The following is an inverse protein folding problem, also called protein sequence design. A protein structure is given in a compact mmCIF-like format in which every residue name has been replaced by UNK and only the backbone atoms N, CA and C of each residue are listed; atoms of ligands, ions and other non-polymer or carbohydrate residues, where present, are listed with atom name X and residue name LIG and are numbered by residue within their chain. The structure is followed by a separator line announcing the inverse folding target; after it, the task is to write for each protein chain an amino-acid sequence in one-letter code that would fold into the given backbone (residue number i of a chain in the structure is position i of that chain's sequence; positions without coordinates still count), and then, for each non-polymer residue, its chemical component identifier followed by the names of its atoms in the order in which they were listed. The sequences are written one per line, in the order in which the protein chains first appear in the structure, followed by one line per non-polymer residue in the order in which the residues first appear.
data_IF_743016456567
#
_entry.id   IF_743016456567
#
_cell.length_a   1.000
_cell.length_b   1.000
_cell.length_c   1.000
_cell.angle_alpha   90.00
_cell.angle_beta   90.00
_cell.angle_gamma   90.00
#
_symmetry.space_group_name_H-M   'P 1'
#
loop_
_entity.id
_entity.type
_entity.pdbx_description
1 polymer ?
#
# COMPACT_ATOMS: atom_id res chain seq x y z
N UNK A 1 24.57 -74.70 1.63
CA UNK A 1 22.88 -74.41 1.19
C UNK A 1 22.56 -73.24 2.19
N UNK A 2 22.93 -72.04 1.46
CA UNK A 2 22.90 -70.77 1.59
C UNK A 2 21.10 -70.49 0.90
N UNK A 3 19.90 -69.85 1.63
CA UNK A 3 18.94 -68.93 1.08
C UNK A 3 18.83 -67.91 1.40
N UNK A 4 19.36 -66.62 1.35
CA UNK A 4 18.30 -65.74 0.54
C UNK A 4 17.43 -64.99 1.58
N UNK A 5 17.71 -63.77 2.13
CA UNK A 5 16.66 -62.77 2.46
C UNK A 5 16.37 -61.92 0.98
N UNK A 6 15.40 -61.93 0.98
CA UNK A 6 15.07 -61.21 0.03
C UNK A 6 13.95 -59.54 0.35
N UNK A 7 14.40 -58.41 0.60
CA UNK A 7 13.76 -57.20 1.09
C UNK A 7 12.20 -57.03 0.28
N UNK A 8 11.38 -56.23 1.05
CA UNK A 8 10.58 -55.50 0.34
C UNK A 8 10.37 -54.12 1.07
N UNK A 9 10.90 -52.75 0.70
CA UNK A 9 10.77 -51.41 0.87
C UNK A 9 9.42 -50.87 0.80
N UNK A 10 8.20 -50.57 1.86
CA UNK A 10 7.05 -50.01 1.33
C UNK A 10 7.59 -48.49 1.96
N UNK A 11 7.94 -47.36 0.90
CA UNK A 11 8.10 -46.04 1.18
C UNK A 11 6.49 -45.92 1.44
N UNK A 12 5.99 -45.04 2.30
CA UNK A 12 4.59 -44.85 2.10
C UNK A 12 4.98 -42.80 1.95
N UNK A 13 5.07 -42.34 0.72
CA UNK A 13 4.94 -40.87 -0.19
C UNK A 13 3.21 -40.75 0.17
N UNK A 14 2.90 -40.01 1.01
CA UNK A 14 1.84 -39.18 1.49
C UNK A 14 2.03 -37.96 1.30
N UNK A 15 2.18 -37.37 -0.13
CA UNK A 15 2.60 -35.58 0.21
C UNK A 15 1.62 -35.30 0.25
N UNK A 16 1.17 -33.60 1.18
CA UNK A 16 0.35 -33.36 1.18
C UNK A 16 -0.43 -32.28 0.20
N UNK A 17 -1.62 -32.81 -0.51
CA UNK A 17 -2.09 -32.54 -1.50
C UNK A 17 -2.23 -31.12 -1.08
N UNK A 18 -1.40 -30.03 -1.22
CA UNK A 18 -1.56 -28.46 -1.32
C UNK A 18 -2.84 -27.99 -2.12
N UNK A 19 -3.96 -27.44 -1.83
CA UNK A 19 -5.02 -27.08 -2.24
C UNK A 19 -4.41 -25.44 -2.89
N UNK A 20 -4.75 -25.40 -4.16
CA UNK A 20 -3.94 -24.15 -4.58
C UNK A 20 -5.06 -22.74 -3.76
N UNK A 21 -4.31 -22.04 -3.01
CA UNK A 21 -5.20 -20.69 -2.72
C UNK A 21 -5.43 -20.04 -3.66
N UNK A 22 -6.32 -19.66 -4.27
CA UNK A 22 -7.01 -18.39 -5.22
C UNK A 22 -6.20 -17.04 -5.00
N UNK A 23 -5.81 -16.30 -5.65
CA UNK A 23 -5.03 -15.25 -5.57
C UNK A 23 -6.92 -13.83 -6.39
N UNK A 24 -7.09 -13.09 -5.49
CA UNK A 24 -7.59 -12.03 -6.00
C UNK A 24 -7.10 -10.51 -6.08
N UNK A 25 -7.51 -9.93 -6.89
CA UNK A 25 -7.26 -8.77 -7.72
C UNK A 25 -7.87 -7.53 -8.02
N UNK A 26 -8.06 -6.13 -7.45
CA UNK A 26 -8.68 -5.93 -7.28
C UNK A 26 -9.08 -4.90 -9.14
N UNK A 27 -9.82 -5.17 -9.66
CA UNK A 27 -10.30 -4.73 -10.82
C UNK A 27 -11.18 -3.63 -10.96
N UNK A 28 -11.52 -2.64 -10.51
CA UNK A 28 -12.58 -1.31 -10.08
C UNK A 28 -13.39 -0.66 -11.38
N UNK A 29 -13.31 -2.00 -12.73
CA UNK A 29 -14.23 -1.47 -13.51
C UNK A 29 -15.57 -1.63 -13.25
N UNK A 30 -16.27 -2.11 -12.20
CA UNK A 30 -17.35 -2.57 -11.82
C UNK A 30 -17.73 -1.84 -10.56
N UNK A 31 -17.03 -0.91 -9.90
CA UNK A 31 -17.06 0.19 -8.85
C UNK A 31 -18.20 1.03 -9.14
N UNK A 32 -18.23 1.84 -10.26
CA UNK A 32 -19.41 2.42 -10.88
C UNK A 32 -20.91 2.41 -10.77
N UNK A 33 -21.21 1.64 -11.17
CA UNK A 33 -22.87 1.36 -11.11
C UNK A 33 -23.34 0.99 -10.55
N UNK A 34 -23.32 1.26 -9.01
CA UNK A 34 -23.83 0.98 -7.98
C UNK A 34 -23.74 1.69 -6.76
N UNK A 35 -22.98 2.88 -6.09
CA UNK A 35 -23.11 3.81 -5.58
C UNK A 35 -24.30 4.57 -5.35
N UNK A 36 -25.67 4.52 -6.43
CA UNK A 36 -26.64 5.31 -5.80
C UNK A 36 -27.58 4.62 -5.08
N UNK A 37 -27.59 3.35 -4.14
CA UNK A 37 -28.41 3.08 -3.70
C UNK A 37 -28.26 2.86 -1.97
N UNK A 38 -26.95 3.43 -1.50
CA UNK A 38 -26.36 3.52 -0.36
C UNK A 38 -25.33 4.78 0.13
N UNK A 39 -26.10 6.04 -1.02
CA UNK A 39 -25.56 7.22 -0.51
C UNK A 39 -25.99 7.21 0.68
N UNK A 40 -25.01 7.28 1.97
CA UNK A 40 -25.11 7.38 3.36
C UNK A 40 -25.42 9.26 3.22
N UNK A 41 -26.33 9.74 3.56
CA UNK A 41 -26.61 10.91 3.08
C UNK A 41 -26.26 12.00 3.70
N UNK A 42 -24.68 11.96 3.51
CA UNK A 42 -24.14 13.00 4.24
C UNK A 42 -25.13 14.08 4.26
N UNK A 43 -25.95 14.42 5.48
CA UNK A 43 -25.97 15.50 5.42
C UNK A 43 -24.95 16.62 4.31
N UNK A 44 -26.15 18.06 3.77
CA UNK A 44 -25.96 18.48 2.63
C UNK A 44 -24.43 19.63 4.47
N UNK A 45 -23.42 19.14 4.09
CA UNK A 45 -22.65 20.02 5.43
C UNK A 45 -22.67 21.33 5.20
N UNK A 46 -22.30 21.96 6.71
CA UNK A 46 -22.22 23.37 7.06
C UNK A 46 -21.01 23.46 6.44
N UNK A 47 -20.51 25.06 5.63
CA UNK A 47 -19.82 25.47 5.20
C UNK A 47 -18.39 24.90 5.78
N UNK A 48 -17.60 24.25 4.73
CA UNK A 48 -16.72 23.43 4.95
C UNK A 48 -15.49 24.43 5.36
N UNK A 49 -14.94 24.85 6.55
CA UNK A 49 -13.78 25.42 6.62
C UNK A 49 -12.68 25.03 5.67
N UNK A 50 -11.96 26.06 4.94
CA UNK A 50 -10.58 25.88 4.32
C UNK A 50 -9.82 25.10 4.90
N UNK A 51 -9.59 24.64 6.25
CA UNK A 51 -8.46 23.62 6.62
C UNK A 51 -8.99 21.88 6.27
N UNK A 52 -10.25 22.08 5.99
CA UNK A 52 -10.77 20.41 5.91
C UNK A 52 -10.25 20.04 4.26
N UNK A 53 -10.16 20.79 3.53
CA UNK A 53 -9.81 20.73 1.57
C UNK A 53 -8.63 20.29 1.51
N UNK A 54 -7.26 20.53 2.02
CA UNK A 54 -6.08 19.79 2.02
C UNK A 54 -5.10 19.03 2.90
N UNK A 55 -5.55 17.95 2.82
CA UNK A 55 -4.47 16.98 3.60
C UNK A 55 -3.27 16.83 3.08
N UNK A 56 -3.20 16.93 1.33
CA UNK A 56 -2.17 17.39 0.33
C UNK A 56 -0.91 18.44 0.92
N UNK A 57 -1.72 19.49 1.46
CA UNK A 57 -0.31 20.33 1.48
C UNK A 57 0.58 20.42 2.75
N UNK A 58 2.00 20.75 3.21
CA UNK A 58 2.71 20.58 3.55
C UNK A 58 2.85 21.78 4.75
N UNK A 59 2.14 21.51 5.81
CA UNK A 59 2.58 22.64 7.03
C UNK A 59 4.08 23.58 7.46
N UNK A 60 3.89 24.67 7.80
CA UNK A 60 5.14 25.11 7.63
C UNK A 60 6.34 24.31 8.48
N UNK A 61 5.61 23.52 9.73
CA UNK A 61 6.57 22.65 10.51
C UNK A 61 7.11 21.27 9.97
N UNK A 62 5.69 21.13 8.86
CA UNK A 62 6.42 19.52 8.15
C UNK A 62 7.85 20.37 7.09
N UNK A 63 7.58 21.67 6.31
CA UNK A 63 8.62 21.88 5.61
C UNK A 63 9.90 22.26 6.08
N UNK A 64 9.63 22.55 7.54
CA UNK A 64 10.99 22.86 8.18
C UNK A 64 11.92 21.38 8.78
N UNK A 65 10.89 20.34 8.70
CA UNK A 65 11.94 19.10 9.14
C UNK A 65 13.62 19.12 8.44
N UNK A 66 14.08 18.59 9.39
CA UNK A 66 16.11 18.73 8.77
C UNK A 66 16.39 17.86 7.53
N UNK A 67 15.33 16.63 7.60
CA UNK A 67 15.22 15.61 6.14
C UNK A 67 14.33 16.43 4.82
N UNK A 68 13.42 16.75 5.11
CA UNK A 68 12.54 17.83 3.73
C UNK A 68 13.64 19.13 3.70
N UNK A 69 14.16 19.57 4.14
CA UNK A 69 15.16 20.75 4.06
C UNK A 69 16.30 20.20 3.03
N UNK A 70 17.14 19.01 3.77
CA UNK A 70 17.59 18.29 2.74
C UNK A 70 17.88 18.06 1.23
N UNK A 71 16.09 17.29 1.30
CA UNK A 71 16.17 16.80 -0.22
C UNK A 71 15.64 18.08 -0.73
N UNK A 72 15.12 18.73 -0.28
CA UNK A 72 14.67 19.94 -1.38
C UNK A 72 16.16 21.03 -1.67
N UNK A 73 16.79 20.83 -0.62
CA UNK A 73 18.58 21.64 -1.01
C UNK A 73 19.19 20.71 -2.26
N UNK A 74 18.94 19.37 -2.08
CA UNK A 74 19.47 18.29 -3.16
C UNK A 74 18.69 18.39 -4.35
N UNK A 75 17.49 18.27 -4.49
CA UNK A 75 16.52 18.21 -5.71
C UNK A 75 16.84 19.75 -6.54
N UNK A 76 17.29 20.86 -6.05
CA UNK A 76 17.69 22.06 -6.50
C UNK A 76 18.36 21.97 -7.46
N UNK A 77 19.40 20.53 -7.58
CA UNK A 77 20.74 20.68 -8.85
C UNK A 77 20.52 19.70 -9.86
N UNK A 78 19.41 18.93 -9.86
CA UNK A 78 19.31 18.26 -11.00
C UNK A 78 18.07 17.84 -11.86
N UNK A 79 17.91 18.86 -13.07
CA UNK A 79 17.14 18.80 -13.83
C UNK A 79 16.76 17.94 -14.49
N UNK A 80 15.87 16.67 -14.01
CA UNK A 80 14.83 15.60 -14.70
C UNK A 80 15.66 14.67 -15.06
N UNK A 81 17.12 14.52 -15.02
CA UNK A 81 17.83 13.44 -15.11
C UNK A 81 17.54 12.49 -16.27
N UNK A 82 16.93 13.13 -17.10
CA UNK A 82 16.49 12.75 -18.54
C UNK A 82 15.60 11.47 -18.34
N UNK A 83 14.61 11.71 -16.97
CA UNK A 83 13.30 10.36 -17.44
C UNK A 83 12.64 10.92 -18.88
N UNK A 84 12.84 11.89 -19.43
CA UNK A 84 11.62 12.40 -20.36
C UNK A 84 12.24 11.36 -21.66
N UNK A 85 13.62 11.44 -21.57
CA UNK A 85 14.33 10.35 -22.66
C UNK A 85 13.89 8.58 -23.39
N UNK A 86 13.42 8.09 -22.25
CA UNK A 86 12.87 6.90 -22.10
C UNK A 86 11.62 6.70 -21.38
N UNK A 87 10.87 6.97 -22.18
CA UNK A 87 9.14 6.60 -22.16
C UNK A 87 9.28 5.18 -21.00
N UNK A 88 9.92 3.89 -21.40
CA UNK A 88 10.04 2.40 -20.59
C UNK A 88 11.09 2.82 -19.09
N UNK A 89 11.72 3.94 -19.15
CA UNK A 89 11.86 4.43 -17.91
C UNK A 89 10.53 5.08 -16.41
N UNK A 90 10.21 5.81 -17.25
CA UNK A 90 9.22 6.50 -16.22
C UNK A 90 8.18 5.78 -16.22
N UNK A 91 8.61 5.23 -14.83
CA UNK A 91 7.34 4.66 -13.36
C UNK A 91 7.84 3.04 -13.43
N UNK A 92 9.16 2.61 -14.32
CA UNK A 92 9.71 1.22 -14.15
C UNK A 92 10.62 1.01 -12.05
N UNK A 93 10.14 -0.23 -12.00
CA UNK A 93 10.67 -0.65 -10.93
C UNK A 93 11.43 0.12 -10.10
N UNK A 94 10.97 0.68 -8.75
CA UNK A 94 11.78 1.65 -8.07
C UNK A 94 13.41 0.73 -7.41
N UNK A 95 13.19 -0.47 -7.48
CA UNK A 95 14.22 -1.35 -7.36
C UNK A 95 16.11 -0.87 -8.08
N UNK A 96 15.68 -0.02 -9.14
CA UNK A 96 16.46 0.44 -9.99
C UNK A 96 17.20 1.85 -9.84
N UNK A 97 16.33 2.13 -8.87
CA UNK A 97 16.44 3.69 -8.61
C UNK A 97 17.73 4.44 -8.00
N UNK A 98 18.61 5.38 -8.38
CA UNK A 98 19.77 5.80 -7.53
C UNK A 98 19.46 7.33 -6.88
N UNK A 99 19.91 7.51 -6.42
CA UNK A 99 19.84 8.93 -5.94
C UNK A 99 19.32 10.22 -6.69
N UNK A 100 20.21 10.07 -8.11
CA UNK A 100 19.65 11.05 -8.91
C UNK A 100 18.53 10.63 -9.83
N UNK A 101 17.61 9.50 -9.95
CA UNK A 101 16.26 9.85 -9.81
C UNK A 101 15.41 9.95 -9.01
N UNK A 102 15.98 9.77 -7.83
CA UNK A 102 14.96 10.27 -6.93
C UNK A 102 15.10 11.43 -6.59
N UNK A 103 16.07 12.28 -6.86
CA UNK A 103 16.16 13.93 -6.69
C UNK A 103 15.73 14.54 -7.82
N UNK A 104 16.12 13.74 -8.89
CA UNK A 104 15.32 14.43 -10.53
C UNK A 104 13.47 14.25 -10.59
N UNK A 105 12.89 13.57 -9.71
CA UNK A 105 11.41 13.64 -9.66
C UNK A 105 11.30 14.54 -8.41
N UNK A 106 12.42 15.43 -7.47
CA UNK A 106 12.17 15.89 -6.89
C UNK A 106 11.00 16.11 -5.33
N UNK A 107 11.56 14.20 -5.27
CA UNK A 107 10.36 13.51 -4.07
C UNK A 107 10.53 14.24 -2.71
N UNK A 108 10.15 14.81 -1.81
CA UNK A 108 10.31 15.30 -0.29
C UNK A 108 9.74 14.13 0.68
N UNK A 109 9.99 13.54 1.07
CA UNK A 109 9.48 12.86 2.12
C UNK A 109 8.99 13.77 3.20
N UNK A 110 7.96 13.23 3.99
CA UNK A 110 7.34 13.37 5.71
C UNK A 110 6.97 12.18 6.15
N UNK A 111 7.93 12.20 7.26
CA UNK A 111 8.01 10.47 7.90
C UNK A 111 7.01 10.40 9.08
N UNK A 112 6.82 9.79 9.39
CA UNK A 112 5.86 9.53 10.56
C UNK A 112 4.86 10.31 11.19
N UNK A 113 3.97 10.31 10.11
CA UNK A 113 2.55 11.18 10.14
C UNK A 113 1.67 10.67 10.61
N UNK A 114 0.58 11.45 11.22
CA UNK A 114 -0.71 10.75 12.10
C UNK A 114 -1.71 10.18 10.56
N UNK A 115 -2.49 9.43 10.47
CA UNK A 115 -3.45 9.18 9.78
C UNK A 115 -4.00 10.22 8.80
N UNK A 116 -4.60 11.22 10.23
CA UNK A 116 -5.54 12.17 9.44
C UNK A 116 -4.68 13.31 8.71
N UNK A 117 -3.25 13.45 8.73
CA UNK A 117 -2.87 14.28 7.81
C UNK A 117 -2.44 13.80 6.63
N UNK A 118 -2.92 12.47 6.19
CA UNK A 118 -2.98 11.32 5.16
C UNK A 118 -4.58 11.30 4.44
N UNK A 119 -5.53 11.00 5.21
CA UNK A 119 -6.93 11.07 4.74
C UNK A 119 -7.66 12.23 6.14
N UNK A 120 -8.70 12.96 5.46
CA UNK A 120 -9.74 13.32 6.20
C UNK A 120 -10.31 12.80 7.18
N UNK A 121 -9.87 13.64 8.42
CA UNK A 121 -10.75 13.14 9.47
C UNK A 121 -11.75 12.38 9.63
N UNK A 122 -13.23 13.17 8.69
CA UNK A 122 -14.04 12.73 8.44
C UNK A 122 -14.32 11.22 7.67
N UNK A 123 -13.35 11.07 7.09
CA UNK A 123 -13.90 9.31 6.65
C UNK A 123 -13.36 8.21 7.59
N UNK A 124 -12.82 8.83 8.60
CA UNK A 124 -12.68 7.75 9.45
C UNK A 124 -13.70 7.45 10.44
N UNK A 125 -13.82 6.02 11.11
CA UNK A 125 -15.44 5.66 11.67
C UNK A 125 -15.54 6.83 12.91
N UNK A 126 -16.53 6.64 13.11
CA UNK A 126 -16.97 7.60 14.68
C UNK A 126 -17.43 6.71 15.43
N UNK A 127 -17.20 6.43 16.43
CA UNK A 127 -17.47 6.33 18.15
C UNK A 127 -18.94 5.63 17.73
N UNK A 128 -18.68 4.38 18.09
CA UNK A 128 -19.85 3.44 18.35
C UNK A 128 -20.39 3.60 16.38
N UNK A 129 -19.80 2.83 15.63
CA UNK A 129 -19.99 2.55 14.61
C UNK A 129 -20.34 1.03 14.95
N UNK A 130 -21.20 0.04 14.64
CA UNK A 130 -21.25 -0.95 14.85
C UNK A 130 -20.33 -2.09 14.43
N UNK A 131 -20.29 -1.80 13.01
CA UNK A 131 -19.87 -2.94 11.46
C UNK A 131 -17.71 -2.62 12.00
N UNK A 132 -17.59 -1.64 12.08
CA UNK A 132 -16.29 -1.54 12.50
C UNK A 132 -15.88 -1.52 14.25
N UNK A 133 -16.79 -1.70 15.24
CA UNK A 133 -16.30 -2.37 16.42
C UNK A 133 -16.67 -3.76 16.80
N UNK A 134 -17.27 -4.24 15.74
CA UNK A 134 -16.99 -5.62 15.62
C UNK A 134 -16.30 -6.32 15.09
N UNK A 135 -15.53 -5.51 13.62
CA UNK A 135 -13.98 -5.64 13.59
C UNK A 135 -12.83 -5.33 14.07
N UNK A 136 -12.97 -4.58 15.00
CA UNK A 136 -12.21 -4.38 15.80
C UNK A 136 -11.85 -5.25 16.93
N UNK A 137 -12.84 -5.63 17.59
CA UNK A 137 -12.94 -7.16 18.08
C UNK A 137 -12.81 -8.29 17.41
N UNK A 138 -12.80 -8.17 16.37
CA UNK A 138 -12.42 -9.50 15.06
C UNK A 138 -10.84 -9.49 15.15
N UNK A 139 -10.51 -8.10 15.05
CA UNK A 139 -8.71 -8.17 14.48
C UNK A 139 -7.93 -8.37 16.13
N UNK A 140 -8.54 -7.70 16.99
CA UNK A 140 -7.93 -8.19 18.25
C UNK A 140 -7.91 -8.83 19.17
N UNK A 141 -8.21 -9.98 18.35
CA UNK A 141 -9.08 -11.96 19.00
C UNK A 141 -7.44 -12.23 19.51
N UNK A 142 -6.35 -11.83 18.50
CA UNK A 142 -4.77 -12.89 18.78
C UNK A 142 -4.31 -12.19 19.67
N UNK A 143 -3.81 -12.81 21.20
CA UNK A 143 -2.98 -12.03 21.35
C UNK A 143 -0.98 -12.38 21.09
N UNK A 144 -0.19 -11.10 21.30
CA UNK A 144 0.93 -11.57 21.07
C UNK A 144 1.70 -13.69 21.65
N UNK A 145 1.44 -14.15 22.48
CA UNK A 145 1.58 -15.31 22.42
C UNK A 145 0.76 -15.59 21.44
N UNK A 146 -0.21 -15.67 21.34
CA UNK A 146 -1.24 -16.48 20.62
C UNK A 146 -0.70 -16.10 19.22
N UNK A 147 -0.08 -15.72 18.80
CA UNK A 147 0.59 -15.30 17.11
C UNK A 147 2.16 -16.09 17.45
N UNK A 148 2.83 -16.03 18.45
CA UNK A 148 3.81 -17.07 18.68
C UNK A 148 3.63 -18.70 18.65
N UNK A 149 2.29 -19.12 19.00
CA UNK A 149 2.07 -20.36 18.99
C UNK A 149 0.62 -20.40 18.57
N UNK A 150 0.51 -20.11 17.22
CA UNK A 150 -0.98 -19.83 16.43
C UNK A 150 -1.37 -21.35 16.34
N UNK A 151 -2.23 -21.33 17.15
CA UNK A 151 -3.47 -22.99 16.89
C UNK A 151 -5.00 -22.16 16.38
N UNK A 152 -4.83 -22.93 15.22
CA UNK A 152 -6.55 -22.53 14.36
C UNK A 152 -7.76 -22.76 15.25
N UNK A 153 -7.88 -23.59 16.01
CA UNK A 153 -9.06 -24.02 16.47
C UNK A 153 -9.75 -22.66 17.35
N UNK A 154 -8.59 -22.39 18.18
CA UNK A 154 -9.42 -20.53 19.13
C UNK A 154 -9.57 -19.70 18.06
N UNK A 155 -9.29 -19.64 17.12
CA UNK A 155 -9.90 -18.73 15.99
C UNK A 155 -10.73 -18.72 14.54
N UNK A 156 -11.87 -20.64 15.50
CA UNK A 156 -12.29 -20.71 14.50
C UNK A 156 -13.81 -19.67 14.50
N UNK A 157 -14.03 -19.18 13.05
CA UNK A 157 -15.26 -18.39 12.76
C UNK A 157 -14.72 -17.06 12.73
N UNK A 158 -13.42 -16.45 13.20
CA UNK A 158 -12.96 -15.31 13.02
C UNK A 158 -12.79 -15.26 11.48
N UNK A 159 -12.78 -13.72 11.05
CA UNK A 159 -12.52 -13.55 9.58
C UNK A 159 -10.65 -13.14 9.36
N UNK A 160 -10.92 -12.66 10.72
CA UNK A 160 -8.93 -12.11 10.24
C UNK A 160 -8.33 -14.14 10.86
N UNK A 161 -8.80 -15.14 10.79
CA UNK A 161 -7.76 -15.89 11.56
C UNK A 161 -7.01 -16.72 10.14
N UNK A 162 -6.99 -16.69 8.97
CA UNK A 162 -5.56 -16.52 7.86
C UNK A 162 -4.77 -15.56 7.90
N UNK A 163 -5.20 -14.33 8.44
CA UNK A 163 -4.57 -13.10 8.67
C UNK A 163 -3.59 -13.61 10.17
N UNK A 164 -4.05 -14.32 10.55
CA UNK A 164 -3.14 -14.39 11.88
C UNK A 164 -2.35 -15.69 12.19
N UNK A 165 -2.73 -16.51 11.45
CA UNK A 165 -1.39 -17.33 10.90
C UNK A 165 -0.48 -16.87 10.32
N UNK A 166 -0.61 -16.05 9.56
CA UNK A 166 1.05 -15.82 8.78
C UNK A 166 0.98 -14.87 8.93
N UNK A 167 0.75 -13.82 10.16
CA UNK A 167 1.26 -12.41 10.65
C UNK A 167 2.05 -13.46 12.19
N UNK A 168 1.86 -14.64 12.87
CA UNK A 168 2.63 -15.63 13.60
C UNK A 168 3.45 -16.06 13.10
N UNK A 169 3.23 -16.55 11.82
CA UNK A 169 4.57 -16.81 11.15
C UNK A 169 5.71 -15.31 10.71
N UNK A 170 5.44 -14.63 10.32
CA UNK A 170 6.44 -13.14 10.32
C UNK A 170 6.73 -13.10 11.27
N UNK A 171 5.86 -13.15 12.64
CA UNK A 171 6.75 -12.44 14.21
C UNK A 171 7.05 -13.57 14.75
N UNK A 172 7.48 -14.61 14.16
CA UNK A 172 8.49 -15.56 14.38
C UNK A 172 9.76 -15.03 13.88
N UNK A 173 9.68 -14.38 12.39
CA UNK A 173 11.32 -14.27 12.18
C UNK A 173 11.92 -13.28 12.65
N UNK A 174 12.63 -13.37 12.77
CA UNK A 174 14.31 -12.44 13.46
C UNK A 174 14.52 -11.36 13.15
N UNK A 175 13.40 -10.54 12.53
CA UNK A 175 13.82 -9.19 11.69
C UNK A 175 12.98 -8.23 12.74
N UNK A 176 13.95 -7.53 13.99
CA UNK A 176 13.88 -7.14 14.77
C UNK A 176 13.19 -5.37 14.27
N UNK A 177 12.28 -4.97 14.73
CA UNK A 177 11.11 -3.76 14.50
C UNK A 177 12.29 -2.70 14.49
N UNK A 178 12.88 -2.85 15.62
CA UNK A 178 13.88 -1.66 15.52
C UNK A 178 14.90 -1.24 14.19
N UNK A 179 15.66 -2.67 13.24
CA UNK A 179 16.24 -2.76 12.37
C UNK A 179 15.74 -2.43 11.32
N UNK A 180 14.35 -2.87 11.27
CA UNK A 180 13.28 -2.08 9.97
C UNK A 180 13.26 -0.69 10.08
N UNK A 181 12.82 0.22 11.37
CA UNK A 181 12.68 1.57 11.48
C UNK A 181 14.07 2.09 11.51
N UNK A 182 15.36 1.62 12.26
CA UNK A 182 16.37 2.11 11.98
C UNK A 182 16.85 2.28 10.47
N UNK A 183 16.52 1.36 9.68
CA UNK A 183 16.75 1.34 8.00
C UNK A 183 16.12 2.02 7.04
N UNK A 184 14.69 2.17 7.27
CA UNK A 184 13.92 3.34 6.86
C UNK A 184 14.82 4.97 7.55
N UNK A 185 15.03 4.56 8.69
CA UNK A 185 15.96 6.12 9.06
C UNK A 185 17.24 6.56 8.47
N UNK A 186 18.05 5.37 8.57
CA UNK A 186 19.33 5.76 8.22
C UNK A 186 19.25 5.90 6.52
N UNK A 187 18.56 5.53 5.75
CA UNK A 187 18.35 5.44 4.18
C UNK A 187 17.97 6.92 3.88
N UNK A 188 17.87 7.69 4.78
CA UNK A 188 17.21 8.97 4.91
C UNK A 188 18.89 10.20 5.11
N UNK A 189 19.66 9.47 5.65
CA UNK A 189 20.96 10.22 5.69
C UNK A 189 21.81 10.16 4.70
N UNK A 190 22.35 11.41 3.65
CA UNK A 190 23.56 11.07 2.54
C UNK A 190 24.36 10.40 2.78
N UNK A 191 25.37 10.60 3.66
CA UNK A 191 26.34 9.88 4.23
C UNK A 191 26.71 8.33 4.10
N UNK A 192 25.33 7.95 4.06
CA UNK A 192 25.57 6.43 3.64
C UNK A 192 24.74 5.78 2.17
N UNK A 193 24.73 6.66 1.35
CA UNK A 193 23.94 6.56 -0.09
C UNK A 193 24.58 5.46 -0.98
N UNK A 194 26.12 5.09 -0.76
CA UNK A 194 27.01 4.43 -1.88
C UNK A 194 26.94 3.29 -1.25
N UNK A 195 26.51 2.84 -0.02
CA UNK A 195 26.82 1.38 0.78
C UNK A 195 25.62 0.45 0.68
N UNK A 196 24.63 0.72 -0.43
CA UNK A 196 23.51 -0.23 -0.04
C UNK A 196 23.17 -1.37 -1.57
N UNK A 197 24.36 -1.64 -2.06
CA UNK A 197 24.21 -3.02 -3.29
C UNK A 197 24.21 -4.23 -2.10
N UNK A 198 23.76 -4.37 -1.78
CA UNK A 198 23.91 -5.64 -1.02
C UNK A 198 22.92 -6.85 -1.69
N UNK A 199 23.50 -7.97 -2.44
CA UNK A 199 22.62 -8.58 -3.43
C UNK A 199 22.06 -10.03 -2.39
N UNK A 200 20.68 -10.53 -2.96
CA UNK A 200 20.64 -11.60 -3.30
C UNK A 200 20.43 -12.97 -2.05
N UNK A 201 19.47 -13.35 -1.82
CA UNK A 201 19.00 -14.90 -2.22
C UNK A 201 17.94 -15.46 -1.25
N UNK A 202 17.85 -15.04 0.33
CA UNK A 202 16.75 -15.44 0.39
C UNK A 202 15.67 -14.98 0.83
N UNK A 203 15.62 -13.47 0.05
CA UNK A 203 14.50 -12.88 0.11
C UNK A 203 13.06 -12.97 -0.21
N UNK A 204 12.96 -13.71 -0.89
CA UNK A 204 11.99 -13.72 -1.93
C UNK A 204 10.91 -14.87 -0.65
N UNK A 205 11.23 -15.34 0.70
CA UNK A 205 10.30 -16.04 0.80
C UNK A 205 9.17 -15.39 2.13
N UNK A 206 10.21 -14.31 2.83
CA UNK A 206 9.69 -13.43 3.88
C UNK A 206 8.78 -12.67 2.91
N UNK A 207 8.90 -12.35 1.66
CA UNK A 207 8.23 -11.04 0.76
C UNK A 207 6.72 -11.40 1.09
N UNK A 208 6.77 -13.74 0.41
CA UNK A 208 6.07 -13.68 -0.48
C UNK A 208 5.09 -13.97 1.47
N UNK A 209 4.85 -14.33 2.40
CA UNK A 209 4.59 -14.14 3.72
C UNK A 209 3.91 -13.27 4.07
N UNK A 210 4.85 -11.46 3.97
CA UNK A 210 4.62 -10.39 4.14
C UNK A 210 3.24 -9.82 3.33
N UNK A 211 3.52 -10.22 1.81
CA UNK A 211 2.42 -10.01 0.96
C UNK A 211 1.16 -11.11 1.01
N UNK A 212 0.97 -12.28 1.65
CA UNK A 212 -0.11 -13.21 1.63
C UNK A 212 -0.78 -12.27 3.15
N UNK A 213 0.15 -11.84 4.47
CA UNK A 213 -0.60 -11.36 4.98
C UNK A 213 -1.33 -9.95 4.95
N UNK A 214 -0.72 -8.83 4.20
CA UNK A 214 -1.34 -7.63 3.69
C UNK A 214 -2.39 -7.83 2.95
N UNK A 215 -2.17 -8.85 1.92
CA UNK A 215 -3.52 -9.15 1.38
C UNK A 215 -4.62 -10.02 1.58
N UNK A 216 -4.55 -10.97 3.01
CA UNK A 216 -5.56 -11.28 4.21
C UNK A 216 -5.94 -10.43 4.70
N UNK A 217 -5.40 -9.62 5.53
CA UNK A 217 -5.62 -8.10 6.24
C UNK A 217 -6.53 -6.81 5.16
N UNK A 218 -6.24 -6.83 4.05
CA UNK A 218 -7.10 -6.09 3.51
C UNK A 218 -8.20 -6.89 2.86
N UNK A 219 -8.33 -8.04 2.18
CA UNK A 219 -9.24 -8.63 1.97
C UNK A 219 -10.36 -8.71 2.90
N UNK A 220 -9.98 -9.49 4.30
CA UNK A 220 -10.90 -9.53 5.18
C UNK A 220 -11.13 -8.42 5.40
N UNK A 221 -10.53 -7.00 5.61
CA UNK A 221 -11.61 -5.81 6.13
C UNK A 221 -12.23 -5.84 5.12
N UNK A 222 -12.07 -5.57 4.08
CA UNK A 222 -12.84 -5.16 2.78
C UNK A 222 -14.22 -5.79 2.74
N UNK A 223 -14.47 -7.41 2.73
CA UNK A 223 -15.28 -8.32 2.93
C UNK A 223 -16.32 -8.20 3.64
N UNK A 224 -15.62 -7.44 4.89
CA UNK A 224 -16.64 -7.35 6.15
C UNK A 224 -17.03 -6.07 6.31
N UNK A 225 -16.12 -5.05 5.95
CA UNK A 225 -17.22 -3.47 5.09
C UNK A 225 -18.24 -3.90 4.82
N UNK A 226 -19.55 -3.54 5.14
CA UNK A 226 -21.02 -4.21 4.24
C UNK A 226 -21.36 -3.65 2.99
N UNK A 227 -20.25 -2.07 2.48
CA UNK A 227 -20.29 -2.14 1.41
C UNK A 227 -19.44 -3.07 0.40
N UNK A 228 -18.82 -4.26 0.54
CA UNK A 228 -18.46 -4.95 -0.28
C UNK A 228 -18.92 -6.06 -1.15
N UNK A 229 -20.28 -6.55 -0.07
CA UNK A 229 -21.08 -6.94 -1.01
C UNK A 229 -21.96 -6.63 -2.38
N UNK A 230 -22.02 -4.77 -2.25
CA UNK A 230 -22.02 -4.02 -3.19
C UNK A 230 -20.76 -4.45 -4.74
N UNK A 231 -19.77 -4.41 -4.27
CA UNK A 231 -18.37 -5.22 -4.85
C UNK A 231 -18.99 -6.70 -5.97
N UNK A 232 -20.45 -6.96 -6.06
CA UNK A 232 -20.18 -7.97 -7.20
C UNK A 232 -19.02 -8.35 -8.12
N UNK A 233 -18.32 -9.24 -7.66
CA UNK A 233 -17.19 -9.90 -8.55
C UNK A 233 -17.90 -10.78 -9.55
N UNK A 234 -17.70 -10.62 -10.98
CA UNK A 234 -18.16 -11.23 -11.45
C UNK A 234 -16.99 -12.66 -11.72
N UNK A 235 -17.86 -13.66 -11.48
CA UNK A 235 -17.40 -15.24 -11.70
C UNK A 235 -17.03 -15.12 -13.12
N UNK A 236 -15.41 -14.31 -13.39
CA UNK A 236 -15.31 -15.19 -14.67
C UNK A 236 -14.51 -16.27 -14.58
N UNK A 237 -14.83 -17.10 -15.40
CA UNK A 237 -13.80 -18.65 -15.33
C UNK A 237 -12.55 -17.89 -16.35
N UNK A 238 -11.30 -18.45 -16.35
CA UNK A 238 -10.53 -18.21 -17.02
C UNK A 238 -9.91 -16.68 -16.82
N UNK A 239 -9.49 -16.07 -15.82
CA UNK A 239 -8.72 -15.06 -15.13
C UNK A 239 -7.99 -15.22 -14.95
N UNK A 240 -6.66 -15.22 -15.21
CA UNK A 240 -4.97 -14.80 -14.91
C UNK A 240 -5.00 -14.45 -13.37
N UNK A 241 -4.42 -15.13 -12.37
CA UNK A 241 -4.48 -14.91 -11.18
C UNK A 241 -3.99 -13.07 -11.23
N UNK A 242 -4.51 -12.41 -10.62
CA UNK A 242 -4.08 -11.00 -10.16
C UNK A 242 -2.18 -11.28 -9.63
N UNK A 243 -1.42 -11.08 -10.04
CA UNK A 243 0.11 -10.96 -9.63
C UNK A 243 0.05 -10.12 -8.96
N UNK A 244 0.08 -10.18 -7.68
CA UNK A 244 0.70 -9.32 -6.66
C UNK A 244 2.18 -9.94 -6.49
N UNK A 245 2.94 -9.13 -7.54
CA UNK A 245 4.03 -9.47 -7.81
C UNK A 245 5.09 -8.29 -7.54
N UNK A 246 6.47 -8.60 -6.46
CA UNK A 246 7.45 -8.05 -6.29
C UNK A 246 8.12 -7.20 -7.74
N UNK A 247 8.08 -6.06 -7.33
CA UNK A 247 9.31 -5.05 -7.93
C UNK A 247 8.74 -4.40 -8.91
N UNK A 248 8.43 -5.79 -10.59
CA UNK A 248 8.91 -5.76 -11.90
C UNK A 248 8.34 -5.70 -12.71
N UNK A 249 6.53 -5.25 -12.02
CA UNK A 249 5.46 -5.27 -13.34
C UNK A 249 4.97 -3.98 -13.53
N UNK A 250 4.73 -4.01 -14.54
CA UNK A 250 3.53 -2.90 -15.26
C UNK A 250 2.22 -2.50 -14.33
N UNK A 251 2.20 -1.81 -13.69
CA UNK A 251 1.00 -1.63 -12.62
C UNK A 251 -0.26 -1.51 -13.27
N UNK A 252 -1.29 -2.46 -13.05
CA UNK A 252 -2.04 -2.20 -13.05
C UNK A 252 -3.02 -1.08 -12.96
N UNK A 253 -4.04 -1.00 -13.49
CA UNK A 253 -4.77 0.14 -12.95
C UNK A 253 -5.26 -0.03 -11.37
N UNK A 254 -4.61 0.27 -10.54
CA UNK A 254 -4.62 0.70 -9.38
C UNK A 254 -4.77 1.88 -8.53
N UNK A 255 -5.88 2.11 -7.84
CA UNK A 255 -6.19 2.93 -6.74
C UNK A 255 -5.11 3.14 -5.56
N UNK A 256 -4.72 1.61 -5.38
CA UNK A 256 -4.38 1.40 -4.05
C UNK A 256 -2.76 0.65 -4.44
N UNK A 257 -1.96 0.89 -4.64
CA UNK A 257 -0.48 -0.29 -4.44
C UNK A 257 -0.54 -0.76 -3.38
N UNK A 258 -0.11 -2.40 -3.51
CA UNK A 258 0.41 -2.81 -2.01
C UNK A 258 1.72 -2.93 -2.39
N UNK A 259 2.73 -3.04 -1.24
CA UNK A 259 3.89 -3.05 -1.09
C UNK A 259 4.31 -4.09 -0.24
N UNK A 260 5.36 -5.13 -0.37
CA UNK A 260 5.75 -5.98 0.62
C UNK A 260 7.09 -6.57 1.02
N UNK A 261 7.95 -6.60 1.60
CA UNK A 261 8.97 -6.61 1.67
C UNK A 261 9.84 -7.65 2.90
N UNK A 262 10.41 -8.04 2.83
CA UNK A 262 11.30 -9.10 3.82
C UNK A 262 12.36 -8.38 4.62
N UNK A 263 13.16 -7.77 4.21
CA UNK A 263 14.18 -7.27 5.52
C UNK A 263 15.04 -5.74 4.81
N UNK A 264 14.88 -5.51 3.47
CA UNK A 264 15.29 -4.51 3.38
C UNK A 264 14.52 -3.64 2.50
N UNK A 265 13.72 -2.32 2.99
CA UNK A 265 13.46 -1.13 3.01
C UNK A 265 14.28 -0.73 1.58
N UNK A 266 13.36 -0.76 0.02
CA UNK A 266 14.13 0.00 -0.93
C UNK A 266 14.08 1.65 -0.65
N UNK A 267 13.30 1.75 0.75
CA UNK A 267 13.49 3.38 1.04
C UNK A 267 12.34 4.02 0.47
N UNK A 268 12.45 5.18 0.85
CA UNK A 268 11.71 6.48 -0.17
C UNK A 268 11.94 6.39 -1.53
N UNK A 269 12.70 5.53 -1.88
CA UNK A 269 13.00 5.29 -3.67
C UNK A 269 12.04 4.58 -3.99
N UNK A 270 12.17 3.14 -3.52
CA UNK A 270 10.82 2.13 -4.41
C UNK A 270 9.45 2.69 -4.41
N UNK A 271 9.28 3.19 -3.20
CA UNK A 271 7.73 3.70 -2.49
C UNK A 271 7.62 4.85 -3.77
N UNK A 272 8.27 5.89 -3.97
CA UNK A 272 8.19 6.87 -5.08
C UNK A 272 7.68 6.44 -6.07
N UNK A 273 8.76 5.22 -6.49
CA UNK A 273 8.08 4.83 -7.93
C UNK A 273 7.14 4.44 -8.30
N UNK A 274 6.72 3.27 -6.83
CA UNK A 274 5.14 2.79 -6.90
C UNK A 274 4.49 3.99 -7.44
N UNK A 275 4.44 5.08 -6.10
CA UNK A 275 3.37 5.99 -6.14
C UNK A 275 3.38 6.94 -7.62
N UNK A 276 4.37 6.97 -8.20
CA UNK A 276 4.71 7.78 -9.77
C UNK A 276 4.22 6.49 -10.70
N UNK A 277 4.24 5.44 -10.71
CA UNK A 277 4.41 4.53 -11.60
C UNK A 277 2.55 4.36 -11.93
N UNK A 278 1.84 4.41 -10.26
CA UNK A 278 0.30 4.33 -10.20
C UNK A 278 -0.17 5.52 -11.28
N UNK A 279 0.37 6.94 -11.25
CA UNK A 279 -0.02 8.35 -11.35
C UNK A 279 -0.10 7.95 -13.17
N UNK A 280 0.88 7.28 -13.62
CA UNK A 280 1.55 7.22 -14.95
C UNK A 280 0.29 6.09 -15.64
N UNK A 281 -0.05 5.58 -14.76
CA UNK A 281 -0.84 4.04 -15.65
C UNK A 281 -1.96 5.23 -15.58
N UNK A 282 -2.79 5.68 -14.67
CA UNK A 282 -3.69 6.10 -14.90
C UNK A 282 -3.69 7.15 -15.53
N UNK A 283 -3.04 7.88 -15.70
CA UNK A 283 -3.08 9.14 -16.93
C UNK A 283 -2.38 8.36 -18.50
N UNK A 284 -2.13 7.22 -18.55
CA UNK A 284 -2.43 6.49 -20.28
C UNK A 284 -3.54 5.91 -20.12
N UNK A 285 -4.21 5.42 -18.90
CA UNK A 285 -5.24 4.49 -19.50
C UNK A 285 -6.68 5.58 -20.20
N UNK A 286 -7.20 5.25 -21.10
CA UNK A 286 -8.16 6.07 -21.85
C UNK A 286 -9.43 5.95 -21.11
N UNK A 287 -9.85 6.78 -20.02
CA UNK A 287 -11.14 6.92 -19.11
C UNK A 287 -11.69 7.97 -19.16
N UNK A 288 -12.94 7.93 -19.34
CA UNK A 288 -14.18 8.77 -19.55
C UNK A 288 -13.99 10.19 -19.41
N UNK A 289 -13.24 10.15 -18.09
CA UNK A 289 -13.28 11.59 -16.95
C UNK A 289 -11.51 11.36 -16.44
N UNK A 290 -10.71 12.17 -16.81
CA UNK A 290 -9.51 12.27 -16.24
C UNK A 290 -9.37 13.66 -15.61
N UNK A 291 -9.07 13.43 -14.03
CA UNK A 291 -8.42 14.50 -13.48
C UNK A 291 -7.51 15.47 -13.89
N UNK A 292 -7.20 16.37 -13.60
CA UNK A 292 -5.94 17.42 -14.17
C UNK A 292 -4.61 16.80 -13.01
N UNK A 293 -4.97 16.44 -11.97
CA UNK A 293 -4.08 16.12 -10.72
C UNK A 293 -4.61 14.73 -10.30
N UNK A 294 -3.73 14.24 -9.13
CA UNK A 294 -3.98 12.70 -8.93
C UNK A 294 -3.59 12.61 -7.54
N UNK A 295 -3.84 11.51 -6.71
CA UNK A 295 -3.98 10.67 -5.40
C UNK A 295 -3.65 9.62 -5.54
N UNK A 296 -2.07 9.45 -5.14
CA UNK A 296 -1.87 7.96 -5.25
C UNK A 296 -1.61 7.55 -3.81
N UNK A 297 -1.70 5.96 -3.42
CA UNK A 297 -1.78 5.55 -2.50
C UNK A 297 -0.40 4.51 -2.36
N UNK A 298 0.12 3.60 -1.59
CA UNK A 298 0.67 2.39 -1.67
C UNK A 298 0.32 2.06 0.26
N UNK A 299 -0.05 0.87 0.44
CA UNK A 299 -0.02 0.06 1.21
C UNK A 299 1.46 -0.83 1.38
N UNK A 300 1.85 -0.37 2.45
CA UNK A 300 3.24 -1.31 2.92
C UNK A 300 2.98 -2.27 3.96
N UNK A 301 3.92 -3.30 4.08
CA UNK A 301 4.19 -3.91 4.74
C UNK A 301 5.65 -4.63 4.96
N UNK A 302 6.18 -4.66 5.86
CA UNK A 302 7.47 -4.72 6.18
C UNK A 302 7.91 -5.53 7.28
N UNK A 303 7.78 -6.90 7.48
CA UNK A 303 7.70 -8.19 8.44
C UNK A 303 6.25 -7.65 9.14
N UNK A 304 6.17 -7.38 9.81
CA UNK A 304 5.17 -6.73 10.74
C UNK A 304 4.27 -5.62 11.16
N UNK A 305 5.41 -4.49 10.22
CA UNK A 305 5.41 -3.42 10.50
C UNK A 305 4.15 -3.06 9.21
N UNK A 306 3.27 -2.41 9.79
CA UNK A 306 2.22 -1.40 8.30
C UNK A 306 2.28 -0.34 8.44
N UNK A 307 2.41 0.41 7.09
CA UNK A 307 2.11 1.49 6.76
C UNK A 307 1.62 2.65 6.00
N UNK A 308 1.09 3.46 5.36
CA UNK A 308 0.52 3.93 4.13
C UNK A 308 1.15 4.95 3.55
N UNK A 309 1.57 4.59 2.72
CA UNK A 309 2.25 6.49 1.94
C UNK A 309 1.47 6.69 0.74
N UNK A 310 1.17 8.21 0.76
CA UNK A 310 0.63 8.94 -0.48
C UNK A 310 1.20 9.79 -0.64
N UNK A 311 0.86 10.51 -2.18
CA UNK A 311 1.60 11.80 -2.90
C UNK A 311 0.01 11.94 -3.55
N UNK A 312 -0.15 13.23 -3.78
CA UNK A 312 -0.75 14.57 -4.65
C UNK A 312 0.44 15.05 -5.97
N UNK A 313 -0.29 14.72 -7.00
CA UNK A 313 0.41 15.14 -8.06
C UNK A 313 -0.22 16.23 -8.63
N UNK A 314 0.11 17.82 -8.71
CA UNK A 314 -0.24 18.64 -8.79
C UNK A 314 0.30 18.64 -10.61
N UNK A 315 -0.88 19.52 -11.24
CA UNK A 315 -0.97 19.40 -12.67
C UNK A 315 0.07 19.79 -13.15
N UNK A 316 0.43 21.17 -12.36
CA UNK A 316 2.01 21.32 -12.34
C UNK A 316 3.52 20.13 -12.34
N UNK A 317 3.09 19.63 -11.27
CA UNK A 317 4.28 18.42 -11.09
C UNK A 317 4.20 17.25 -12.24
N UNK A 318 2.57 17.01 -12.14
CA UNK A 318 2.41 16.04 -13.65
C UNK A 318 3.31 16.80 -15.00
N UNK A 319 3.03 18.19 -15.57
CA UNK A 319 3.91 18.29 -16.43
C UNK A 319 5.04 18.77 -16.97
N UNK A 320 5.54 18.84 -15.45
CA UNK A 320 7.34 18.67 -14.92
C UNK A 320 7.78 17.20 -14.93
N UNK A 321 7.04 16.25 -14.11
CA UNK A 321 7.18 14.69 -14.60
C UNK A 321 7.14 14.41 -16.32
N UNK A 322 6.13 14.91 -17.28
CA UNK A 322 5.69 15.02 -18.09
C UNK A 322 6.84 15.27 -19.29
N UNK A 323 7.08 16.65 -19.42
CA UNK A 323 7.48 17.19 -20.40
C UNK A 323 9.29 18.29 -19.55
N UNK A 324 9.54 17.72 -18.40
CA UNK A 324 10.45 18.60 -17.81
C UNK A 324 10.73 19.93 -17.38
N UNK A 325 9.18 20.63 -17.78
CA UNK A 325 9.16 21.85 -17.83
C UNK A 325 9.05 22.24 -16.58
N UNK A 326 9.98 22.82 -16.18
CA UNK A 326 10.81 23.36 -14.55
C UNK A 326 10.26 25.13 -14.40
N UNK A 327 8.64 25.34 -13.92
CA UNK A 327 7.99 26.32 -13.47
C UNK A 327 8.37 27.36 -12.07
N UNK A 328 9.78 26.73 -11.61
CA UNK A 328 9.45 26.81 -10.59
C UNK A 328 10.16 26.58 -9.11
N UNK A 329 11.09 27.10 -8.46
CA UNK A 329 11.37 26.64 -6.81
C UNK A 329 10.58 25.60 -6.01
N UNK A 330 8.78 26.10 -6.32
CA UNK A 330 8.17 24.91 -5.55
C UNK A 330 7.87 23.89 -6.11
N UNK A 331 8.20 23.41 -7.65
CA UNK A 331 7.83 21.83 -8.09
C UNK A 331 8.38 20.44 -7.07
N UNK A 332 7.44 20.44 -6.02
CA UNK A 332 8.40 19.24 -5.44
C UNK A 332 7.16 18.56 -5.40
N UNK A 333 7.23 16.93 -5.24
CA UNK A 333 6.63 15.62 -4.76
C UNK A 333 6.57 15.51 -3.27
N UNK A 334 5.57 15.92 -2.60
CA UNK A 334 5.92 15.67 -0.97
C UNK A 334 4.75 14.20 -1.00
N UNK A 335 5.94 13.50 -0.60
CA UNK A 335 5.77 12.03 -0.21
C UNK A 335 5.14 11.77 1.41
N UNK A 336 4.05 11.70 1.49
CA UNK A 336 3.19 11.69 3.34
C UNK A 336 3.40 9.60 3.46
N UNK A 337 4.44 9.88 4.73
CA UNK A 337 4.43 8.00 5.46
C UNK A 337 3.58 8.33 6.61
N UNK A 338 2.70 7.54 6.87
CA UNK A 338 1.92 7.29 8.36
C UNK A 338 2.80 6.88 9.19
N UNK A 339 2.92 7.25 10.19
CA UNK A 339 3.75 6.30 11.46
C UNK A 339 3.39 4.79 10.98
N UNK A 340 3.96 3.87 11.34
CA UNK A 340 4.15 2.43 11.52
C UNK A 340 3.26 1.79 12.54
N UNK A 341 2.31 0.71 12.37
CA UNK A 341 1.56 0.06 12.86
C UNK A 341 2.27 -1.18 13.55
N UNK A 342 2.78 -1.61 14.45
CA UNK A 342 3.31 -3.27 14.68
C UNK A 342 1.94 -4.03 15.18
N UNK A 343 1.93 -4.96 13.74
CA UNK A 343 0.76 -5.61 13.85
C UNK A 343 0.56 -6.56 14.64
N UNK A 344 1.85 -6.84 16.02
CA UNK A 344 1.93 -8.08 16.71
C UNK A 344 1.02 -7.11 18.10
N UNK A 345 0.94 -5.82 17.74
CA UNK A 345 0.53 -5.47 19.18
C UNK A 345 -1.11 -5.69 18.65
N UNK A 346 -1.87 -5.47 19.89
CA UNK A 346 -3.49 -5.54 19.47
C UNK A 346 -4.03 -4.54 19.08
N UNK A 347 -3.48 -3.00 19.87
CA UNK A 347 -3.83 -1.47 19.70
C UNK A 347 -3.26 -1.22 18.25
N UNK A 348 -2.26 -1.58 17.78
CA UNK A 348 -1.81 -0.76 16.67
C UNK A 348 -2.25 -1.56 15.55
N UNK A 349 -3.19 -3.17 15.81
CA UNK A 349 -3.76 -3.59 14.70
C UNK A 349 -5.17 -2.82 14.49
N UNK A 350 -5.37 -2.28 15.63
CA UNK A 350 -6.84 -1.88 16.01
C UNK A 350 -6.95 -0.39 15.19
N UNK A 351 -5.43 0.42 15.21
CA UNK A 351 -5.25 1.38 14.52
C UNK A 351 -5.01 1.76 13.38
N UNK A 352 -4.24 0.46 12.58
CA UNK A 352 -3.88 -0.15 11.17
C UNK A 352 -5.52 0.10 10.51
N UNK A 353 -6.16 -0.66 10.96
CA UNK A 353 -7.48 -1.05 10.99
C UNK A 353 -8.46 -0.13 10.24
N UNK A 354 -8.74 0.91 11.46
CA UNK A 354 -9.02 2.32 11.44
C UNK A 354 -8.90 2.73 10.12
N UNK A 355 -7.14 3.08 10.00
CA UNK A 355 -6.35 3.58 9.00
C UNK A 355 -6.95 3.45 7.73
N UNK A 356 -6.97 1.77 7.39
CA UNK A 356 -7.51 1.34 5.83
C UNK A 356 -9.22 1.44 6.33
N UNK A 357 -10.19 1.44 6.61
CA UNK A 357 -11.30 1.47 6.64
C UNK A 357 -11.21 3.13 6.37
N UNK A 358 -10.70 3.85 7.28
CA UNK A 358 -10.46 5.55 6.09
C UNK A 358 -10.46 5.64 5.09
N UNK A 359 -9.60 4.93 4.63
CA UNK A 359 -8.88 5.17 3.24
C UNK A 359 -10.22 4.44 2.22
N UNK A 360 -10.51 3.94 2.52
CA UNK A 360 -11.67 3.12 1.67
C UNK A 360 -12.96 3.90 1.70
N UNK A 361 -13.68 4.65 2.67
CA UNK A 361 -14.24 4.90 2.73
C UNK A 361 -13.98 6.56 1.91
N UNK A 362 -12.83 6.95 2.03
CA UNK A 362 -12.14 8.62 1.44
C UNK A 362 -12.39 8.02 -0.13
N UNK A 363 -11.80 6.98 -0.54
CA UNK A 363 -11.52 6.37 -1.80
C UNK A 363 -13.17 6.05 -2.38
N UNK A 364 -13.79 5.82 -1.83
CA UNK A 364 -15.69 5.40 -2.11
C UNK A 364 -16.18 6.11 -2.20
N UNK A 365 -15.67 7.44 -1.40
CA UNK A 365 -16.41 9.10 -1.59
C UNK A 365 -16.43 9.49 -2.87
N UNK A 366 -15.55 8.99 -3.64
CA UNK A 366 -15.28 9.76 -4.99
C UNK A 366 -14.12 11.17 -4.85
N UNK A 367 -13.97 11.55 -3.32
CA UNK A 367 -13.28 12.80 -3.22
C UNK A 367 -11.78 12.43 -3.26
N UNK A 368 -11.42 11.70 -3.10
CA UNK A 368 -9.78 11.33 -3.77
C UNK A 368 -9.68 11.06 -5.24
N UNK A 369 -8.66 12.23 -5.51
CA UNK A 369 -8.16 12.43 -7.01
C UNK A 369 -8.11 11.46 -7.53
N UNK A 370 -8.80 10.27 -7.79
CA UNK A 370 -8.45 9.36 -8.71
C UNK A 370 -9.06 8.54 -9.88
N UNK A 371 -8.46 9.37 -10.92
CA UNK A 371 -9.22 8.87 -12.20
C UNK A 371 -9.94 7.73 -12.66
N UNK A 372 -9.97 6.62 -12.03
CA UNK A 372 -10.40 5.27 -11.90
C UNK A 372 -11.67 5.69 -11.72
N UNK A 373 -11.82 6.01 -10.31
CA UNK A 373 -12.93 6.05 -9.57
C UNK A 373 -14.08 7.14 -9.90
N UNK A 374 -13.85 8.29 -10.45
CA UNK A 374 -14.37 9.10 -10.99
C UNK A 374 -15.22 8.84 -12.19
N UNK A 375 -14.33 8.38 -13.21
CA UNK A 375 -14.73 7.47 -14.60
C UNK A 375 -15.89 6.64 -14.33
N UNK A 376 -15.86 5.30 -13.25
CA UNK A 376 -16.67 4.56 -12.66
C UNK A 376 -17.82 5.33 -12.23
N UNK A 377 -17.89 6.19 -11.90
CA UNK A 377 -18.65 7.77 -10.96
C UNK A 377 -19.55 7.92 -11.94
N UNK A 378 -19.14 8.26 -12.92
CA UNK A 378 -19.37 9.17 -14.40
C UNK A 378 -20.50 7.89 -15.04
N UNK A 379 -19.87 6.98 -15.44
CA UNK A 379 -20.47 5.81 -16.08
C UNK A 379 -21.88 5.29 -15.20
N UNK A 380 -21.84 4.88 -13.82
CA UNK A 380 -22.87 5.06 -13.31
C UNK A 380 -24.11 5.64 -13.49
N UNK A 381 -23.91 7.30 -13.37
CA UNK A 381 -24.96 8.13 -13.89
C UNK A 381 -25.20 8.67 -14.66
N UNK A 382 -24.67 8.02 -16.02
CA UNK A 382 -24.92 8.47 -17.32
C UNK A 382 -26.02 7.10 -17.62
#
# INVERSE_FOLDING_TARGET
MEDKCQGASMASDTAPQTTPLGAFGFNLCNWGKRIENKVYTLNPTPDLSMEDLVPFSPTAAERQQPLAVEYRRNAGYLATANLQDDPNRRGRSGSKWGVKEVNAVRAVPLLDLEPKRIIPARYFPEDGNEDFSWLLKCIGAAKDDDLREFVASKFRGNPYQGFFKHLGELSTTNTSEESIIRSHKRKTSASSATTELSTSSNEDSDEAVSTVTLVDFINHTLMNMDNYKELNLPNRPGRRKPDISGSDRKSYLSVVSLECKGRNAGGLKREVAELLGAMFAQQQTPLPVKHQDQETFVLSMHGTLFYVSAAYFSPRYIAYIRDGSYSGEETFLWVRQSIHFDLKKVEDRGEALRFVWGLVIYISSGSARVNIVSSAIHEASS
#
